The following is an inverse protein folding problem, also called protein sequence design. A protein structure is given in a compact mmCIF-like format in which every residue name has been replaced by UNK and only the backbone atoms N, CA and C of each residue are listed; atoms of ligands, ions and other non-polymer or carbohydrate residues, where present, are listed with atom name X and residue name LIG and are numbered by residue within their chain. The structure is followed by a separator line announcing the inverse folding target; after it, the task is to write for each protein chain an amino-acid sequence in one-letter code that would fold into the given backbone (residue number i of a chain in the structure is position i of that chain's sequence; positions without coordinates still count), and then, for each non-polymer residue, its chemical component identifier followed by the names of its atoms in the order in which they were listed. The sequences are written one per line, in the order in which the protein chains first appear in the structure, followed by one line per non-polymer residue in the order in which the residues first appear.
data_IF_126484279571
#
_entry.id   IF_126484279571
#
_cell.length_a   1.000
_cell.length_b   1.000
_cell.length_c   1.000
_cell.angle_alpha   90.00
_cell.angle_beta   90.00
_cell.angle_gamma   90.00
#
_symmetry.space_group_name_H-M   'P 1'
#
loop_
_entity.id
_entity.type
_entity.pdbx_description
1 polymer ?
#
# COMPACT_ATOMS: atom_id res chain seq x y z
N UNK A 1 3.81 16.33 6.38
CA UNK A 1 3.66 14.85 5.48
C UNK A 1 2.75 13.67 6.15
N UNK A 2 2.30 12.90 5.84
CA UNK A 2 2.02 11.74 5.97
C UNK A 2 2.15 10.60 5.57
N UNK A 3 2.93 9.28 6.19
CA UNK A 3 2.49 8.27 5.63
C UNK A 3 1.40 6.97 6.08
N UNK A 4 0.72 6.34 5.41
CA UNK A 4 0.52 5.09 4.86
C UNK A 4 1.23 3.70 4.87
N UNK A 5 1.63 3.31 5.65
CA UNK A 5 2.76 2.05 5.98
C UNK A 5 1.92 0.92 5.96
N UNK A 6 2.06 -0.21 4.96
CA UNK A 6 0.94 -1.74 5.34
C UNK A 6 2.31 -2.54 4.88
N UNK A 7 1.51 -3.80 5.86
CA UNK A 7 2.35 -4.69 5.94
C UNK A 7 1.79 -6.20 5.39
N UNK A 8 1.63 -6.65 4.59
CA UNK A 8 1.15 -7.57 3.76
C UNK A 8 1.57 -8.78 4.24
N UNK A 9 0.84 -9.98 4.26
CA UNK A 9 1.21 -11.16 3.69
C UNK A 9 1.15 -11.22 1.86
N UNK A 10 1.84 -11.75 1.38
CA UNK A 10 1.40 -12.18 0.04
C UNK A 10 1.43 -14.07 -0.23
N UNK A 11 0.31 -14.35 -0.50
CA UNK A 11 0.46 -15.38 -1.39
C UNK A 11 1.08 -16.09 -3.00
N UNK A 12 2.30 -17.00 -2.61
CA UNK A 12 3.74 -16.78 -3.36
C UNK A 12 3.04 -17.38 -4.41
N UNK A 13 1.79 -18.73 -4.80
CA UNK A 13 1.49 -19.29 -5.78
C UNK A 13 0.64 -18.34 -6.74
N UNK A 14 0.35 -16.52 -6.23
CA UNK A 14 -0.15 -15.64 -6.59
C UNK A 14 0.67 -14.72 -7.39
N UNK A 15 2.13 -14.64 -7.61
CA UNK A 15 3.52 -13.85 -7.59
C UNK A 15 2.53 -13.05 -8.50
N UNK A 16 2.45 -14.07 -9.87
CA UNK A 16 1.80 -13.44 -11.48
C UNK A 16 1.16 -12.58 -11.42
N UNK A 17 -0.16 -12.67 -10.96
CA UNK A 17 -1.87 -12.24 -10.73
C UNK A 17 -1.59 -10.47 -10.19
N UNK A 18 -0.54 -10.90 -8.51
CA UNK A 18 0.11 -9.74 -7.90
C UNK A 18 0.96 -8.77 -8.23
N UNK A 19 1.81 -9.31 -9.48
CA UNK A 19 2.42 -8.03 -10.09
C UNK A 19 1.70 -7.59 -11.36
N UNK A 20 0.71 -7.82 -11.53
CA UNK A 20 -0.12 -7.62 -13.02
C UNK A 20 -1.38 -6.63 -12.04
N UNK A 21 -1.57 -6.82 -11.23
CA UNK A 21 -2.40 -6.35 -10.40
C UNK A 21 -2.00 -5.17 -9.88
N UNK A 22 -0.55 -5.01 -9.30
CA UNK A 22 0.13 -3.71 -9.00
C UNK A 22 0.52 -2.58 -9.57
N UNK A 23 0.76 -3.22 -11.07
CA UNK A 23 0.83 -1.62 -12.08
C UNK A 23 -0.45 -1.29 -12.26
N UNK A 24 -1.23 -2.02 -11.95
CA UNK A 24 -2.57 -0.82 -12.12
C UNK A 24 -3.28 -0.29 -11.02
N UNK A 25 -2.37 -0.98 -9.86
CA UNK A 25 -2.68 0.28 -8.43
C UNK A 25 -1.61 1.43 -8.05
N UNK A 26 -0.42 1.19 -8.53
CA UNK A 26 0.49 1.95 -8.77
C UNK A 26 -0.13 3.50 -9.21
N UNK A 27 -0.42 2.82 -10.97
CA UNK A 27 -1.03 3.88 -11.15
C UNK A 27 -2.88 4.62 -10.73
N UNK A 28 -2.80 3.58 -10.00
CA UNK A 28 -4.39 4.62 -9.79
C UNK A 28 -3.69 5.19 -8.13
N UNK A 29 -3.09 5.39 -7.49
CA UNK A 29 -2.41 5.67 -6.30
C UNK A 29 -1.86 6.67 -6.62
N UNK A 30 -1.05 7.20 -8.08
CA UNK A 30 -0.24 8.10 -8.61
C UNK A 30 -1.02 9.27 -9.05
N UNK A 31 -2.62 9.02 -8.83
CA UNK A 31 -3.53 9.77 -9.28
C UNK A 31 -4.30 10.51 -7.96
N UNK A 32 -4.03 9.39 -6.69
CA UNK A 32 -4.60 10.25 -5.83
C UNK A 32 -4.44 11.73 -5.08
N UNK A 33 -5.41 12.48 -4.98
CA UNK A 33 -5.09 13.87 -3.92
C UNK A 33 -3.68 13.89 -3.32
N UNK A 34 -2.90 14.61 -3.16
CA UNK A 34 -2.43 14.79 -2.39
C UNK A 34 -1.01 14.06 -1.67
N UNK A 35 -0.97 12.91 -3.15
CA UNK A 35 -0.02 11.92 -3.11
C UNK A 35 1.41 12.73 -3.29
N UNK A 36 2.54 12.38 -1.96
CA UNK A 36 4.19 12.84 -2.69
C UNK A 36 4.86 11.75 -3.27
N UNK A 37 4.98 10.59 -2.84
CA UNK A 37 5.33 9.64 -3.26
C UNK A 37 4.94 7.88 -2.82
N UNK A 38 5.05 7.30 -3.78
CA UNK A 38 4.25 5.73 -3.57
C UNK A 38 5.56 4.47 -3.25
N UNK A 39 6.12 3.85 -2.56
CA UNK A 39 7.25 2.71 -2.35
C UNK A 39 6.42 1.22 -2.45
N UNK A 40 6.21 0.63 -3.37
CA UNK A 40 6.24 -1.05 -2.89
C UNK A 40 7.54 -2.07 -2.86
N UNK A 41 7.99 -2.75 -1.87
CA UNK A 41 8.74 -3.43 -1.93
C UNK A 41 8.60 -5.14 -1.79
N UNK A 42 9.83 -5.39 -2.16
CA UNK A 42 9.70 -7.04 -2.38
C UNK A 42 11.36 -7.34 -1.33
N UNK A 43 10.85 -8.31 -0.64
CA UNK A 43 12.10 -8.76 0.42
C UNK A 43 12.48 -9.67 -0.04
N UNK A 44 13.52 -10.65 0.77
CA UNK A 44 14.09 -12.16 0.37
C UNK A 44 13.07 -13.17 0.98
N UNK A 45 11.91 -12.80 1.99
CA UNK A 45 10.67 -13.92 1.98
C UNK A 45 10.11 -12.80 1.64
N UNK A 46 9.47 -13.84 0.38
CA UNK A 46 8.35 -13.48 -0.74
C UNK A 46 7.04 -13.68 -0.17
N UNK A 47 6.92 -13.77 0.93
CA UNK A 47 5.42 -13.94 1.85
C UNK A 47 5.00 -12.82 1.90
N UNK A 48 6.10 -11.56 2.34
CA UNK A 48 5.95 -10.64 3.36
C UNK A 48 6.29 -9.26 1.98
N UNK A 49 5.32 -8.36 2.16
CA UNK A 49 5.30 -7.27 1.28
C UNK A 49 5.16 -6.03 2.40
N UNK A 50 5.83 -4.93 1.75
CA UNK A 50 5.72 -3.37 2.83
C UNK A 50 5.20 -2.81 1.52
N UNK A 51 4.40 -1.57 2.23
CA UNK A 51 4.24 -0.18 1.54
C UNK A 51 4.04 0.95 2.31
N UNK A 52 4.56 1.93 1.22
CA UNK A 52 4.57 3.17 2.51
C UNK A 52 4.33 4.44 1.13
N UNK A 53 2.97 4.76 1.16
CA UNK A 53 2.93 5.69 0.60
C UNK A 53 2.64 7.40 1.12
N UNK A 54 3.07 8.17 0.86
CA UNK A 54 3.63 9.51 1.57
C UNK A 54 2.42 10.34 0.59
N UNK A 55 1.65 11.24 1.68
CA UNK A 55 0.58 12.03 1.61
C UNK A 55 1.14 13.35 1.63
N UNK A 56 0.96 15.05 1.48
CA UNK A 56 1.43 16.06 1.96
C UNK A 56 0.53 16.20 3.36
N UNK A 57 -0.91 15.78 3.34
CA UNK A 57 -1.69 16.44 4.53
C UNK A 57 -2.46 14.94 5.04
N UNK A 58 -3.02 15.08 6.36
CA UNK A 58 -3.66 14.11 7.22
C UNK A 58 -4.36 13.49 6.55
N UNK A 59 -5.88 14.15 6.17
CA UNK A 59 -6.89 14.05 5.93
C UNK A 59 -6.93 13.02 4.81
N UNK A 60 -6.36 13.29 3.85
CA UNK A 60 -6.15 12.14 2.77
C UNK A 60 -5.50 10.92 2.61
N UNK A 61 -4.72 10.97 3.71
CA UNK A 61 -3.71 10.18 4.50
C UNK A 61 -4.64 8.92 4.95
N UNK A 62 -5.57 9.26 6.16
CA UNK A 62 -6.20 8.35 6.62
C UNK A 62 -7.87 7.82 5.91
N UNK A 63 -8.14 8.59 4.46
CA UNK A 63 -8.97 8.63 3.42
C UNK A 63 -8.24 7.24 2.78
N UNK A 64 -6.82 7.42 2.61
CA UNK A 64 -6.62 6.62 1.46
C UNK A 64 -6.42 5.26 2.41
N UNK A 65 -6.32 5.35 3.64
CA UNK A 65 -5.95 4.10 4.37
C UNK A 65 -7.65 3.55 4.53
N UNK A 66 -8.43 4.03 4.57
CA UNK A 66 -10.08 3.57 4.47
C UNK A 66 -10.27 3.14 3.44
N UNK A 67 -9.94 3.39 2.40
CA UNK A 67 -10.08 2.64 1.13
C UNK A 67 -9.54 1.35 0.94
N UNK A 68 -8.48 1.92 1.33
CA UNK A 68 -7.67 0.25 1.50
C UNK A 68 -8.17 -0.48 2.53
N UNK A 69 -8.37 -0.08 3.62
CA UNK A 69 -9.36 -1.37 4.28
C UNK A 69 -10.42 -1.44 4.06
N UNK A 70 -10.99 -1.01 2.94
CA UNK A 70 -12.82 -1.29 2.31
C UNK A 70 -12.75 -2.15 1.57
N UNK A 71 -11.14 -2.11 1.04
CA UNK A 71 -10.88 -3.21 -0.51
C UNK A 71 -9.97 -4.50 -0.20
N UNK A 72 -10.59 -5.10 1.42
CA UNK A 72 -10.20 -6.28 1.91
C UNK A 72 -10.72 -7.70 1.07
N UNK A 73 -11.99 -7.76 0.42
CA UNK A 73 -12.24 -8.82 -0.41
C UNK A 73 -11.85 -8.57 -1.95
N UNK A 74 -11.43 -7.51 -2.82
CA UNK A 74 -10.32 -7.99 -3.53
C UNK A 74 -8.70 -7.93 -3.46
N UNK A 75 -8.04 -7.69 -1.99
CA UNK A 75 -7.11 -8.28 -1.80
C UNK A 75 -6.65 -9.58 -1.47
N UNK A 76 -7.81 -10.30 -0.77
CA UNK A 76 -8.21 -11.63 0.13
C UNK A 76 -8.07 -12.19 -1.74
N UNK A 77 -8.69 -11.98 -2.96
CA UNK A 77 -8.86 -12.80 -3.97
C UNK A 77 -7.74 -12.60 -4.78
N UNK A 78 -6.59 -11.69 -4.36
CA UNK A 78 -5.41 -11.23 -5.31
C UNK A 78 -4.31 -12.65 -3.97
N UNK A 79 -4.72 -12.71 -3.36
CA UNK A 79 -3.75 -13.81 -2.29
C UNK A 79 -3.15 -12.55 -1.52
N UNK A 80 -3.67 -11.77 -1.34
CA UNK A 80 -3.01 -10.23 -0.30
C UNK A 80 -3.65 -10.01 0.72
N UNK A 81 -2.86 -10.13 1.73
CA UNK A 81 -3.67 -10.18 3.34
C UNK A 81 -3.17 -8.99 4.02
N UNK A 82 -3.74 -8.04 4.58
CA UNK A 82 -3.36 -7.14 5.30
C UNK A 82 -3.06 -7.67 7.12
N UNK A 83 -1.73 -7.62 7.10
CA UNK A 83 -1.01 -7.61 8.12
C UNK A 83 -1.53 -6.54 9.39
N UNK A 84 -1.07 -5.37 9.02
CA UNK A 84 -0.78 -4.32 9.49
C UNK A 84 -1.57 -2.78 8.96
N UNK A 85 -1.90 -1.55 8.69
CA UNK A 85 -1.79 -0.60 8.20
C UNK A 85 -1.78 0.56 9.01
N UNK A 86 -1.08 1.58 9.11
CA UNK A 86 -0.86 2.58 10.05
C UNK A 86 -0.61 3.80 9.30
N UNK A 87 -1.52 4.93 9.46
CA UNK A 87 -0.93 6.38 9.14
C UNK A 87 -0.03 7.22 10.37
N UNK A 88 1.12 7.49 9.98
CA UNK A 88 2.22 7.99 10.65
C UNK A 88 2.43 9.59 10.15
N UNK A 89 2.67 10.43 11.03
CA UNK A 89 3.34 11.50 11.03
C UNK A 89 4.97 11.62 10.43
N UNK A 90 5.05 12.35 9.39
CA UNK A 90 6.50 12.14 8.95
C UNK A 90 7.34 13.28 8.98
N UNK A 91 8.31 12.89 10.15
CA UNK A 91 8.98 14.27 10.73
C UNK A 91 9.98 15.02 10.10
N UNK A 92 10.84 14.06 9.23
CA UNK A 92 11.78 14.70 8.50
C UNK A 92 11.93 13.76 7.35
N UNK A 93 12.49 14.45 6.05
CA UNK A 93 13.10 13.69 4.68
C UNK A 93 14.58 14.48 3.93
N UNK A 94 14.81 13.59 3.14
CA UNK A 94 16.16 14.04 2.25
C UNK A 94 15.75 13.73 1.09
#
# INVERSE_FOLDING_TARGET
MYAVIGVWDMDPERAELQRMVLDKIVVGVRQAPGIVKGYWTDGPDPTRSHTFIVFDDQATAESFADDVRLNITNQNHAGVRNVSLAVTNVVATT
#
